data_IF_383632529219
#
_entry.id   IF_383632529219
#
_cell.length_a   1.000
_cell.length_b   1.000
_cell.length_c   1.000
_cell.angle_alpha   90.00
_cell.angle_beta   90.00
_cell.angle_gamma   90.00
#
_symmetry.space_group_name_H-M   'P 1'
#
loop_
_entity.id
_entity.type
_entity.pdbx_description
1 polymer ?
#
# COMPACT_ATOMS: atom_id res chain seq x y z
N UNK A 1 -72.18 -7.86 -43.20
CA UNK A 1 -71.25 -7.20 -42.12
C UNK A 1 -70.16 -8.52 -41.76
N UNK A 2 -68.90 -7.93 -42.35
CA UNK A 2 -67.45 -9.31 -41.48
C UNK A 2 -67.02 -8.42 -40.28
N UNK A 3 -66.95 -8.16 -39.57
CA UNK A 3 -66.26 -8.12 -38.15
C UNK A 3 -64.71 -8.39 -38.40
N UNK A 4 -63.65 -7.86 -38.33
CA UNK A 4 -62.23 -8.09 -38.43
C UNK A 4 -61.34 -8.27 -36.82
N UNK A 5 -61.43 -9.47 -36.33
CA UNK A 5 -60.84 -9.44 -35.29
C UNK A 5 -58.77 -8.97 -35.77
N UNK A 6 -58.77 -7.83 -34.64
CA UNK A 6 -57.16 -7.14 -34.67
C UNK A 6 -56.67 -7.89 -33.30
N UNK A 7 -55.62 -8.75 -33.89
CA UNK A 7 -54.21 -9.44 -33.09
C UNK A 7 -53.43 -8.96 -32.33
N UNK A 8 -53.49 -8.37 -31.59
CA UNK A 8 -52.42 -7.39 -30.54
C UNK A 8 -51.20 -8.76 -29.98
N UNK A 9 -50.05 -8.30 -31.16
CA UNK A 9 -48.82 -9.39 -30.89
C UNK A 9 -48.12 -8.75 -29.54
N UNK A 10 -47.68 -9.14 -28.37
CA UNK A 10 -47.15 -8.78 -27.36
C UNK A 10 -45.58 -9.48 -27.65
N UNK A 11 -44.96 -8.61 -27.89
CA UNK A 11 -43.63 -8.76 -27.91
C UNK A 11 -42.92 -8.42 -26.53
N UNK A 12 -42.39 -9.93 -26.65
CA UNK A 12 -41.42 -9.78 -25.05
C UNK A 12 -39.85 -9.00 -25.28
N UNK A 13 -39.85 -7.73 -24.53
CA UNK A 13 -38.47 -7.47 -24.33
C UNK A 13 -37.93 -8.24 -23.77
N UNK A 14 -37.02 -9.10 -24.12
CA UNK A 14 -35.47 -9.40 -23.17
C UNK A 14 -34.59 -8.36 -23.08
N UNK A 15 -34.73 -8.17 -21.87
CA UNK A 15 -34.03 -7.62 -20.88
C UNK A 15 -32.43 -7.86 -20.40
N UNK A 16 -31.55 -7.98 -21.49
CA UNK A 16 -30.11 -8.58 -21.32
C UNK A 16 -29.65 -7.94 -19.75
N UNK A 17 -29.53 -8.36 -18.65
CA UNK A 17 -28.80 -8.50 -17.77
C UNK A 17 -27.33 -8.45 -17.69
N UNK A 18 -26.49 -7.29 -18.50
CA UNK A 18 -25.14 -7.67 -18.61
C UNK A 18 -24.81 -7.66 -16.79
N UNK A 19 -24.52 -8.76 -16.47
CA UNK A 19 -24.06 -9.41 -15.09
C UNK A 19 -22.39 -8.82 -15.56
N UNK A 20 -21.99 -7.91 -14.51
CA UNK A 20 -20.74 -6.96 -15.05
C UNK A 20 -19.76 -8.26 -13.55
N UNK A 21 -18.98 -8.92 -14.23
CA UNK A 21 -18.19 -9.82 -13.53
C UNK A 21 -17.05 -9.15 -12.91
N UNK A 22 -17.20 -8.17 -11.83
CA UNK A 22 -15.91 -7.29 -10.94
C UNK A 22 -15.29 -8.67 -10.45
N UNK A 23 -14.05 -8.84 -11.52
CA UNK A 23 -12.97 -9.64 -10.87
C UNK A 23 -12.89 -8.96 -9.47
N UNK A 24 -12.83 -9.19 -8.74
CA UNK A 24 -12.50 -9.24 -7.12
C UNK A 24 -11.16 -9.30 -6.90
N UNK A 25 -10.43 -8.30 -6.92
CA UNK A 25 -8.81 -7.68 -6.80
C UNK A 25 -8.22 -8.79 -5.57
N UNK A 26 -7.61 -9.38 -5.67
CA UNK A 26 -6.20 -10.30 -4.63
C UNK A 26 -6.07 -9.02 -3.67
N UNK A 27 -6.54 -9.47 -2.63
CA UNK A 27 -6.53 -8.31 -1.48
C UNK A 27 -5.25 -9.24 -0.55
N UNK A 28 -4.32 -10.14 -0.63
CA UNK A 28 -3.44 -11.09 -0.21
C UNK A 28 -2.23 -10.78 -1.06
N UNK A 29 -1.53 -9.86 -0.68
CA UNK A 29 0.15 -9.84 -0.61
C UNK A 29 0.97 -11.12 0.11
N UNK A 30 1.29 -12.21 -0.92
CA UNK A 30 2.49 -12.63 0.04
C UNK A 30 3.30 -12.50 -0.01
N UNK A 31 4.15 -12.68 1.29
CA UNK A 31 5.84 -11.73 1.45
C UNK A 31 6.09 -13.13 1.21
N UNK A 32 7.43 -13.19 0.73
CA UNK A 32 7.97 -14.46 0.76
C UNK A 32 9.24 -14.57 1.56
N UNK A 33 9.56 -15.66 2.39
CA UNK A 33 10.50 -15.82 3.02
C UNK A 33 11.94 -15.39 2.21
N UNK A 34 13.18 -14.89 3.02
CA UNK A 34 14.16 -14.90 2.16
C UNK A 34 15.76 -15.57 4.09
N UNK A 35 16.49 -16.21 3.40
CA UNK A 35 17.01 -17.06 4.85
C UNK A 35 17.70 -15.97 5.73
N UNK A 36 18.13 -14.96 5.09
CA UNK A 36 19.08 -14.19 5.82
C UNK A 36 18.68 -12.36 5.63
N UNK A 37 19.14 -10.93 5.87
CA UNK A 37 18.93 -10.07 5.61
C UNK A 37 19.91 -9.75 4.81
N UNK A 38 19.14 -8.69 3.58
CA UNK A 38 20.25 -8.35 2.83
C UNK A 38 21.16 -7.11 2.91
N UNK A 39 22.07 -7.36 2.04
CA UNK A 39 22.56 -5.80 2.13
C UNK A 39 21.18 -4.39 1.66
N UNK A 40 21.04 -3.45 2.27
CA UNK A 40 19.73 -3.10 2.83
C UNK A 40 20.10 -2.09 1.50
N UNK A 41 19.20 -2.10 0.72
CA UNK A 41 18.90 -1.11 -0.81
C UNK A 41 18.25 -0.80 -1.46
N UNK A 42 17.95 0.17 -2.32
CA UNK A 42 16.63 0.15 -3.23
C UNK A 42 16.81 -0.48 -4.90
N UNK A 43 18.14 -1.59 -4.89
CA UNK A 43 17.97 -2.26 -5.97
C UNK A 43 17.14 -3.11 -6.29
N UNK A 44 15.99 -2.92 -7.33
CA UNK A 44 15.16 -3.28 -7.76
C UNK A 44 15.04 -4.94 -8.33
N UNK A 45 16.30 -5.15 -9.04
CA UNK A 45 17.13 -5.79 -9.51
C UNK A 45 18.13 -6.85 -8.72
N UNK A 46 18.40 -7.04 -7.41
CA UNK A 46 18.83 -7.57 -6.79
C UNK A 46 18.00 -8.75 -6.82
N UNK A 47 19.10 -10.11 -6.47
CA UNK A 47 18.31 -11.35 -6.12
C UNK A 47 17.23 -11.50 -4.94
N UNK A 48 17.78 -10.77 -4.07
CA UNK A 48 16.85 -10.56 -3.00
C UNK A 48 15.44 -10.26 -3.37
N UNK A 49 15.33 -8.60 -4.10
CA UNK A 49 13.74 -8.33 -4.72
C UNK A 49 12.84 -9.08 -5.82
N UNK A 50 14.19 -10.06 -6.42
CA UNK A 50 13.78 -10.38 -7.67
C UNK A 50 13.12 -12.24 -6.81
N UNK A 51 13.58 -12.22 -6.08
CA UNK A 51 13.03 -13.14 -5.18
C UNK A 51 10.88 -13.59 -4.50
N UNK A 52 10.54 -12.14 -4.93
CA UNK A 52 9.36 -11.40 -4.40
C UNK A 52 8.24 -10.76 -5.75
N UNK A 53 7.18 -11.83 -5.84
CA UNK A 53 6.49 -11.35 -6.62
C UNK A 53 5.92 -10.24 -6.68
N UNK A 54 5.95 -9.32 -7.96
CA UNK A 54 5.35 -7.76 -7.27
C UNK A 54 4.01 -7.52 -7.58
N UNK A 55 3.57 -6.90 -6.74
CA UNK A 55 2.19 -6.42 -6.27
C UNK A 55 2.09 -5.07 -7.02
N UNK A 56 0.79 -4.58 -7.30
CA UNK A 56 0.77 -3.24 -7.68
C UNK A 56 -0.65 -2.78 -7.28
N UNK A 57 -0.27 -1.14 -7.33
CA UNK A 57 -1.34 -0.48 -6.64
C UNK A 57 -1.47 0.79 -7.52
N UNK A 58 -2.70 1.16 -8.03
CA UNK A 58 -2.76 1.87 -9.19
C UNK A 58 -4.64 2.24 -9.24
N UNK A 59 -4.63 2.22 -8.11
CA UNK A 59 -6.29 3.29 -7.87
C UNK A 59 -6.00 4.47 -7.19
N UNK A 60 -7.15 5.22 -7.06
CA UNK A 60 -6.67 6.53 -6.29
C UNK A 60 -7.71 6.07 -5.33
N UNK A 61 -7.84 7.37 -3.63
CA UNK A 61 -8.64 6.80 -3.21
C UNK A 61 -9.85 6.43 -3.12
N UNK A 62 -10.56 6.84 -4.26
CA UNK A 62 -12.40 6.46 -4.53
C UNK A 62 -12.16 4.95 -5.22
N UNK A 63 -11.23 4.54 -5.92
CA UNK A 63 -11.45 3.30 -6.51
C UNK A 63 -10.96 3.19 -7.96
N UNK A 64 -10.85 4.65 -8.40
CA UNK A 64 -10.75 4.69 -9.77
C UNK A 64 -9.31 4.63 -10.20
N UNK A 65 -9.11 3.64 -11.43
CA UNK A 65 -7.23 3.58 -11.92
C UNK A 65 -6.82 4.70 -12.65
N UNK A 66 -5.86 4.78 -11.68
CA UNK A 66 -4.59 5.84 -12.42
C UNK A 66 -3.80 5.33 -12.96
N UNK A 67 -3.46 4.34 -14.07
CA UNK A 67 -2.30 3.77 -14.57
C UNK A 67 -0.88 4.39 -14.68
N UNK A 68 -0.78 5.69 -14.82
CA UNK A 68 0.19 6.48 -14.82
C UNK A 68 1.39 6.46 -13.92
N UNK A 69 0.41 6.45 -12.30
CA UNK A 69 1.24 6.15 -11.17
C UNK A 69 1.35 4.98 -10.27
N UNK A 70 0.95 4.14 -11.62
CA UNK A 70 1.05 2.90 -11.13
C UNK A 70 2.25 2.24 -10.51
N UNK A 71 2.49 2.03 -9.19
CA UNK A 71 3.56 1.57 -8.04
C UNK A 71 3.60 0.53 -8.29
N UNK A 72 4.55 -0.49 -8.53
CA UNK A 72 5.21 -1.69 -8.11
C UNK A 72 5.44 -1.81 -6.94
N UNK A 73 5.13 -2.86 -6.00
CA UNK A 73 5.38 -3.39 -4.95
C UNK A 73 6.40 -4.90 -4.33
N UNK A 74 7.54 -4.75 -3.70
CA UNK A 74 7.89 -6.17 -3.09
C UNK A 74 7.74 -6.21 -2.40
N UNK A 75 7.28 -7.16 -1.46
CA UNK A 75 7.70 -7.31 -0.01
C UNK A 75 8.55 -8.94 0.26
N UNK A 76 9.45 -8.91 0.92
CA UNK A 76 10.33 -9.94 1.66
C UNK A 76 10.33 -10.23 2.96
N UNK A 77 10.35 -11.35 3.66
CA UNK A 77 10.40 -11.17 5.09
C UNK A 77 11.25 -12.59 5.99
N UNK A 78 12.18 -12.25 6.84
CA UNK A 78 13.12 -12.49 7.60
C UNK A 78 12.79 -13.11 8.91
N UNK A 79 13.40 -13.83 9.94
CA UNK A 79 13.02 -13.77 11.22
C UNK A 79 13.25 -12.76 11.78
N UNK A 80 13.54 -11.77 11.50
CA UNK A 80 13.89 -10.20 12.32
C UNK A 80 12.96 -9.19 11.71
N UNK A 81 12.57 -9.36 10.54
CA UNK A 81 12.07 -7.88 9.72
C UNK A 81 11.60 -8.62 8.26
N UNK A 82 10.30 -7.26 8.32
CA UNK A 82 9.72 -7.47 7.18
C UNK A 82 9.86 -6.32 5.94
N UNK A 83 10.13 -6.28 4.73
CA UNK A 83 11.08 -5.82 3.65
C UNK A 83 9.95 -5.24 3.26
N UNK A 84 9.60 -4.19 2.19
CA UNK A 84 8.86 -3.85 1.45
C UNK A 84 9.47 -2.45 0.54
N UNK A 85 9.92 -2.56 -0.47
CA UNK A 85 10.33 -2.03 -1.88
C UNK A 85 8.87 -1.44 -2.52
N UNK A 86 9.03 -0.20 -2.44
CA UNK A 86 8.40 0.86 -3.59
C UNK A 86 9.33 1.39 -4.52
N UNK A 87 8.67 1.06 -5.75
CA UNK A 87 9.25 1.84 -7.42
C UNK A 87 8.05 2.53 -8.10
N UNK A 88 8.23 3.61 -7.84
CA UNK A 88 7.28 5.00 -7.82
C UNK A 88 7.59 5.90 -9.22
N UNK A 89 7.20 5.28 -10.59
CA UNK A 89 7.06 6.30 -11.54
C UNK A 89 6.45 8.06 -11.22
N UNK A 90 7.05 8.75 -11.74
CA UNK A 90 6.46 10.42 -11.21
C UNK A 90 6.34 10.87 -12.25
N UNK A 91 6.10 12.06 -12.56
CA UNK A 91 6.36 13.33 -13.55
C UNK A 91 7.25 14.66 -12.92
N UNK A 92 6.76 14.97 -11.64
CA UNK A 92 7.77 16.18 -10.88
C UNK A 92 7.01 15.79 -9.33
N UNK A 93 8.28 15.72 -9.02
CA UNK A 93 8.37 15.39 -7.51
C UNK A 93 7.95 16.62 -6.80
N UNK A 94 7.15 16.63 -5.61
CA UNK A 94 6.99 17.52 -4.45
C UNK A 94 7.77 17.35 -3.02
N UNK A 95 8.45 17.45 -3.56
CA UNK A 95 9.90 17.40 -2.46
C UNK A 95 9.74 18.10 -1.22
N UNK A 96 10.27 17.52 0.21
CA UNK A 96 10.26 18.80 1.51
C UNK A 96 11.84 19.43 1.28
N UNK A 97 11.66 21.22 1.53
CA UNK A 97 13.23 21.56 1.15
C UNK A 97 13.77 21.60 2.53
N UNK A 98 15.05 21.50 3.00
CA UNK A 98 16.04 21.00 3.27
C UNK A 98 15.72 19.54 4.24
N UNK A 99 15.50 18.18 3.25
CA UNK A 99 15.55 16.95 4.21
C UNK A 99 16.48 16.82 5.40
N UNK A 100 15.61 16.19 6.28
CA UNK A 100 16.72 15.41 7.45
C UNK A 100 16.76 14.15 7.14
N UNK A 101 17.79 13.11 7.13
CA UNK A 101 17.37 11.52 7.15
C UNK A 101 18.31 11.43 8.68
N UNK A 102 18.04 12.01 9.32
CA UNK A 102 18.80 11.93 10.63
C UNK A 102 17.80 12.13 12.05
N UNK A 103 16.15 12.02 11.72
CA UNK A 103 15.61 12.29 12.54
C UNK A 103 13.99 11.86 11.82
N UNK A 104 13.36 11.59 12.60
CA UNK A 104 11.53 11.80 11.78
C UNK A 104 11.50 12.65 11.38
N UNK A 105 10.63 13.51 10.51
CA UNK A 105 9.80 14.09 10.15
C UNK A 105 8.51 14.06 9.86
N UNK A 106 8.05 15.28 11.11
CA UNK A 106 6.61 15.26 11.08
C UNK A 106 5.92 15.26 10.30
N UNK A 107 4.68 15.10 9.97
CA UNK A 107 4.24 15.64 8.34
C UNK A 107 4.49 15.17 7.17
N UNK A 108 5.08 14.22 7.44
CA UNK A 108 5.70 13.82 6.02
C UNK A 108 4.75 14.09 4.76
N UNK A 109 3.54 12.98 5.28
CA UNK A 109 2.42 13.02 4.39
C UNK A 109 2.10 14.38 3.63
N UNK A 110 2.90 15.22 3.73
CA UNK A 110 2.70 16.84 3.18
C UNK A 110 3.12 16.98 1.94
N UNK A 111 4.58 15.94 1.61
CA UNK A 111 5.11 15.92 0.12
C UNK A 111 5.28 14.31 -0.24
N UNK A 112 6.04 14.44 -1.17
CA UNK A 112 5.38 12.37 -1.94
C UNK A 112 6.07 12.24 -0.92
N UNK A 113 5.22 10.68 -0.50
CA UNK A 113 5.43 9.85 0.58
C UNK A 113 4.97 8.26 -0.52
N UNK A 114 5.32 7.70 -0.16
CA UNK A 114 5.12 5.96 0.20
C UNK A 114 4.81 5.55 1.63
N UNK A 115 3.76 4.98 1.78
CA UNK A 115 3.29 4.41 2.90
C UNK A 115 2.69 3.12 3.04
N UNK A 116 3.44 2.53 4.32
CA UNK A 116 2.34 0.95 5.03
C UNK A 116 1.59 1.14 6.06
N UNK A 117 0.30 0.96 5.90
CA UNK A 117 0.06 0.95 7.22
C UNK A 117 -0.44 -0.66 7.27
N UNK A 118 0.12 -1.02 8.62
CA UNK A 118 0.01 -2.41 9.02
C UNK A 118 -0.73 -3.06 10.61
N UNK A 119 -1.22 -3.87 10.70
CA UNK A 119 -2.30 -4.25 11.73
C UNK A 119 -1.96 -5.55 12.10
N UNK A 120 -1.27 -6.19 13.52
CA UNK A 120 -1.02 -7.81 13.63
C UNK A 120 -2.58 -8.26 14.22
N UNK A 121 -3.49 -7.16 14.86
CA UNK A 121 -4.34 -7.64 15.64
C UNK A 121 -5.98 -7.56 14.89
N UNK A 122 -6.11 -8.59 14.52
CA UNK A 122 -8.06 -8.62 13.95
C UNK A 122 -8.67 -8.89 15.04
N UNK A 123 -8.82 -8.48 15.93
CA UNK A 123 -10.02 -8.41 17.02
C UNK A 123 -9.97 -6.74 17.09
N UNK A 124 -8.91 -5.80 16.78
CA UNK A 124 -9.04 -4.71 17.16
C UNK A 124 -8.31 -3.91 15.84
N UNK A 125 -9.48 -3.51 14.91
CA UNK A 125 -8.66 -3.56 13.85
C UNK A 125 -8.06 -1.36 13.56
N UNK A 126 -8.59 -1.01 15.04
CA UNK A 126 -8.39 0.66 15.05
C UNK A 126 -7.20 0.83 15.41
N UNK A 127 -6.29 -0.54 16.00
CA UNK A 127 -5.23 -0.44 16.13
C UNK A 127 -4.11 -0.51 15.17
N UNK A 128 -3.08 -0.30 14.75
CA UNK A 128 -2.15 -0.63 13.98
C UNK A 128 -0.74 0.42 13.59
N UNK A 129 0.07 -0.01 13.15
CA UNK A 129 1.38 0.97 12.59
C UNK A 129 1.41 1.67 11.36
N UNK A 130 1.97 2.26 11.12
CA UNK A 130 2.22 3.64 10.06
C UNK A 130 3.48 3.68 9.60
N UNK A 131 4.18 3.93 8.65
CA UNK A 131 5.38 3.86 7.98
C UNK A 131 5.49 4.27 6.89
N UNK A 132 6.18 5.52 6.59
CA UNK A 132 6.54 6.36 5.82
C UNK A 132 7.74 6.86 5.45
N UNK A 133 7.93 6.57 3.70
CA UNK A 133 9.51 7.29 3.18
C UNK A 133 9.10 7.81 2.24
N UNK A 134 10.16 9.37 2.29
CA UNK A 134 10.06 10.19 1.01
C UNK A 134 10.79 9.67 0.19
N UNK A 135 11.01 10.31 -1.14
CA UNK A 135 12.22 9.96 -2.01
C UNK A 135 13.38 10.42 -1.74
N UNK A 136 13.76 11.54 -0.76
CA UNK A 136 15.14 11.66 -0.36
C UNK A 136 15.49 11.21 0.54
N UNK A 137 14.39 10.01 1.19
CA UNK A 137 14.55 9.29 2.42
C UNK A 137 14.51 9.53 3.65
N UNK A 138 13.78 10.81 3.92
CA UNK A 138 12.78 11.11 5.36
C UNK A 138 12.31 10.13 5.72
N UNK A 139 11.55 9.86 6.96
CA UNK A 139 10.73 8.50 7.52
C UNK A 139 10.09 9.59 8.46
N UNK A 140 8.87 8.26 9.17
CA UNK A 140 8.42 8.67 10.09
C UNK A 140 7.28 7.39 10.56
N UNK A 141 7.63 6.79 11.53
CA UNK A 141 6.63 5.91 11.67
C UNK A 141 5.50 6.01 13.16
N UNK A 142 4.15 5.65 13.06
CA UNK A 142 3.20 6.17 13.91
C UNK A 142 2.49 4.72 14.98
N UNK A 143 2.60 4.90 15.65
CA UNK A 143 1.47 3.54 16.63
C UNK A 143 -0.06 4.04 16.44
N UNK A 144 -1.05 4.37 15.09
CA UNK A 144 -1.72 4.73 15.17
C UNK A 144 -3.17 4.25 16.53
N UNK A 145 -4.05 4.82 16.66
CA UNK A 145 -5.01 4.63 17.83
C UNK A 145 -6.20 5.42 17.66
N UNK A 146 -7.07 4.71 16.40
CA UNK A 146 -8.16 5.33 16.32
C UNK A 146 -9.39 5.32 17.38
N UNK A 147 -9.20 5.11 19.00
CA UNK A 147 -10.18 5.35 19.70
C UNK A 147 -9.51 5.93 20.14
N UNK A 148 -8.47 6.89 20.03
CA UNK A 148 -7.64 8.17 20.53
C UNK A 148 -7.36 8.85 19.64
N UNK A 149 -8.43 9.52 18.42
CA UNK A 149 -7.81 10.31 17.17
C UNK A 149 -7.30 11.56 17.90
N UNK A 150 -7.45 11.80 18.52
CA UNK A 150 -7.30 13.69 19.18
C UNK A 150 -5.65 13.21 20.06
N UNK A 151 -5.22 12.27 19.78
CA UNK A 151 -3.97 12.10 20.34
C UNK A 151 -2.44 13.57 20.31
N UNK A 152 -2.61 13.85 21.77
CA UNK A 152 -1.40 15.18 21.66
C UNK A 152 -0.50 14.90 20.95
N UNK A 153 0.10 13.67 21.47
CA UNK A 153 1.50 13.46 20.60
C UNK A 153 1.23 12.71 19.44
N UNK A 154 0.18 12.90 18.36
CA UNK A 154 -0.11 12.19 17.22
C UNK A 154 0.46 11.06 17.27
N UNK A 155 0.40 9.93 18.06
CA UNK A 155 0.87 8.78 17.38
C UNK A 155 2.02 8.56 17.64
N UNK A 156 2.77 9.52 17.96
CA UNK A 156 4.19 9.19 18.22
C UNK A 156 4.70 7.92 18.94
N UNK A 157 5.86 7.12 18.01
CA UNK A 157 6.19 6.23 18.33
C UNK A 157 7.97 5.77 17.43
N UNK A 158 8.61 4.48 18.05
CA UNK A 158 10.05 4.24 17.28
C UNK A 158 9.94 2.70 17.26
N UNK A 159 9.47 2.60 16.12
CA UNK A 159 9.98 1.17 15.99
C UNK A 159 11.25 0.54 15.31
N UNK A 160 12.09 1.35 15.65
CA UNK A 160 13.48 1.27 15.00
C UNK A 160 13.69 0.79 13.37
N UNK A 161 12.82 0.87 12.50
CA UNK A 161 12.61 1.05 11.27
C UNK A 161 13.75 1.49 10.13
N UNK A 162 13.99 1.20 9.49
CA UNK A 162 14.97 1.83 8.66
C UNK A 162 14.61 1.82 7.44
N UNK A 163 15.10 2.86 6.59
CA UNK A 163 14.42 3.25 4.96
C UNK A 163 15.91 3.44 4.21
N UNK A 164 15.82 3.50 2.86
CA UNK A 164 16.97 3.76 2.14
C UNK A 164 16.12 4.05 0.50
N UNK A 165 16.20 5.13 0.01
CA UNK A 165 15.57 5.76 -1.09
C UNK A 165 16.82 6.71 -2.01
N UNK A 166 16.22 6.03 -2.92
CA UNK A 166 16.64 7.20 -4.69
C UNK A 166 16.09 7.18 -4.93
N UNK A 167 16.10 8.67 -5.95
CA UNK A 167 15.76 8.92 -6.90
C UNK A 167 16.52 8.91 -8.35
N UNK A 168 15.70 8.00 -9.51
CA UNK A 168 16.18 7.86 -10.66
C UNK A 168 15.71 8.91 -11.78
N UNK A 169 16.34 9.90 -12.07
CA UNK A 169 15.75 11.42 -12.96
C UNK A 169 15.65 10.48 -14.22
N UNK A 170 16.39 10.16 -14.54
CA UNK A 170 16.51 9.56 -16.04
C UNK A 170 15.28 8.90 -16.11
N UNK A 171 14.97 7.84 -15.77
CA UNK A 171 14.26 6.84 -15.62
C UNK A 171 12.55 7.62 -15.17
N UNK A 172 12.21 8.45 -14.86
CA UNK A 172 11.52 9.20 -13.66
C UNK A 172 10.70 8.23 -13.03
N UNK A 173 11.89 7.34 -12.54
CA UNK A 173 11.40 6.53 -10.89
C UNK A 173 11.95 6.83 -9.94
N UNK A 174 11.27 7.37 -8.56
CA UNK A 174 12.18 6.80 -7.47
C UNK A 174 11.67 5.31 -6.49
N UNK A 175 12.27 5.25 -5.94
CA UNK A 175 12.75 3.81 -4.96
C UNK A 175 12.71 4.67 -3.44
N UNK A 176 11.83 3.91 -2.84
CA UNK A 176 11.99 3.49 -1.35
C UNK A 176 11.40 2.45 -0.83
N UNK A 177 12.72 1.66 -0.50
CA UNK A 177 13.35 0.41 0.44
C UNK A 177 12.74 0.54 2.31
N UNK A 178 11.95 -0.30 2.82
CA UNK A 178 11.63 -0.51 4.49
C UNK A 178 12.22 -1.68 4.76
N UNK A 179 12.82 -1.25 5.54
CA UNK A 179 13.13 -2.90 6.75
C UNK A 179 12.36 -2.71 8.14
N UNK A 180 11.27 -3.07 8.24
CA UNK A 180 10.56 -2.90 9.20
C UNK A 180 10.78 -3.80 10.28
N UNK A 181 11.69 -4.01 11.42
CA UNK A 181 11.41 -4.92 12.27
C UNK A 181 10.13 -5.66 13.03
N UNK A 182 9.99 -7.35 12.85
CA UNK A 182 9.03 -8.37 13.04
C UNK A 182 7.96 -8.02 14.21
N UNK A 183 9.22 -7.66 15.56
CA UNK A 183 8.61 -7.14 16.43
C UNK A 183 7.85 -6.02 16.66
N UNK A 184 7.87 -5.28 15.82
CA UNK A 184 7.51 -3.62 15.65
C UNK A 184 6.25 -3.68 14.95
N UNK A 185 5.51 -4.86 14.72
CA UNK A 185 4.18 -4.87 13.91
C UNK A 185 3.59 -6.09 15.13
N UNK A 186 4.19 -7.18 15.29
CA UNK A 186 3.49 -8.20 15.68
C UNK A 186 4.36 -9.00 17.07
N UNK A 187 3.97 -8.95 17.88
CA UNK A 187 4.68 -9.61 19.10
C UNK A 187 4.79 -11.43 19.07
N UNK A 188 3.87 -12.30 17.80
CA UNK A 188 4.58 -13.54 17.69
C UNK A 188 5.67 -13.42 17.05
N UNK A 189 6.59 -14.39 17.04
CA UNK A 189 7.37 -14.38 16.10
C UNK A 189 7.10 -14.46 14.86
N UNK A 190 7.63 -14.51 14.09
CA UNK A 190 7.65 -14.50 12.30
C UNK A 190 7.92 -15.62 12.03
N UNK A 191 6.78 -16.79 11.07
CA UNK A 191 6.62 -17.22 10.77
C UNK A 191 5.76 -17.51 9.45
N UNK A 192 6.10 -18.79 8.72
CA UNK A 192 5.08 -19.11 7.62
C UNK A 192 3.67 -18.96 8.19
N UNK A 193 2.61 -18.79 7.14
CA UNK A 193 1.94 -18.99 7.73
C UNK A 193 1.01 -17.42 8.44
N UNK A 194 1.54 -16.96 9.00
CA UNK A 194 1.40 -15.74 9.91
C UNK A 194 0.73 -14.51 9.03
N UNK A 195 -0.31 -14.21 9.25
CA UNK A 195 -0.81 -13.21 8.26
C UNK A 195 -1.24 -11.74 9.05
N UNK A 196 -1.10 -10.82 8.79
CA UNK A 196 -1.42 -9.30 9.10
C UNK A 196 -2.07 -8.59 7.79
N UNK A 197 -3.08 -7.52 8.89
CA UNK A 197 -3.95 -6.69 8.05
C UNK A 197 -2.61 -5.46 7.20
N UNK A 198 -3.04 -5.59 6.05
CA UNK A 198 -1.96 -4.03 5.30
C UNK A 198 -2.55 -3.43 4.44
N UNK A 199 -2.78 -2.02 4.78
CA UNK A 199 -2.73 -1.04 2.97
C UNK A 199 -1.02 -0.59 3.01
N UNK A 200 -1.26 -0.16 1.45
CA UNK A 200 -0.45 0.49 0.80
C UNK A 200 -1.03 1.52 0.31
N UNK A 201 -0.21 2.88 0.53
CA UNK A 201 -0.07 3.61 0.16
C UNK A 201 0.53 4.93 -0.92
N UNK A 202 0.22 6.02 -1.27
CA UNK A 202 1.59 7.11 -2.04
C UNK A 202 0.92 8.27 -2.16
N UNK A 203 1.30 9.12 -1.82
CA UNK A 203 1.12 10.51 -1.88
C UNK A 203 1.89 11.08 -3.09
N UNK A 204 1.41 11.60 -4.13
CA UNK A 204 2.37 12.25 -5.44
C UNK A 204 1.79 13.46 -5.85
N UNK A 205 2.83 14.32 -5.43
CA UNK A 205 2.55 15.81 -6.50
C UNK A 205 1.93 16.97 -5.21
N UNK A 206 1.92 18.39 -5.89
CA UNK A 206 1.48 19.24 -4.83
C UNK A 206 0.18 19.43 -4.20
N UNK A 207 -0.16 19.81 -3.45
CA UNK A 207 -1.43 19.80 -3.00
C UNK A 207 -2.69 20.21 -3.93
N UNK A 208 -2.66 21.07 -4.28
CA UNK A 208 -2.96 21.93 -6.07
C UNK A 208 -3.49 20.56 -6.93
N UNK A 209 -2.85 19.09 -6.72
CA UNK A 209 -2.92 18.27 -7.99
C UNK A 209 -2.39 17.14 -7.27
N UNK A 210 -3.44 17.05 -5.83
CA UNK A 210 -2.27 15.78 -5.64
C UNK A 210 -2.97 14.48 -5.82
N UNK A 211 -2.05 13.36 -5.89
CA UNK A 211 -2.70 11.91 -6.41
C UNK A 211 -2.43 10.93 -5.25
N UNK A 212 -3.42 10.48 -5.23
CA UNK A 212 -3.12 9.69 -3.36
C UNK A 212 -3.62 8.23 -4.44
N UNK A 213 -2.20 7.56 -4.10
CA UNK A 213 -2.58 6.37 -4.65
C UNK A 213 -2.51 4.93 -3.77
N UNK A 214 -3.32 4.30 -3.86
CA UNK A 214 -3.95 2.93 -2.62
C UNK A 214 -3.88 1.71 -3.74
N UNK A 215 -3.55 0.71 -3.10
CA UNK A 215 -3.29 -0.70 -2.98
C UNK A 215 -4.55 -1.36 -3.03
N UNK A 216 -5.59 -0.76 -1.26
CA UNK A 216 -6.61 -1.01 -1.21
C UNK A 216 -7.54 0.15 -1.57
N UNK A 217 -8.19 0.61 -2.04
CA UNK A 217 -9.00 2.16 -1.95
C UNK A 217 -9.75 2.07 -0.82
N UNK A 218 -9.41 3.41 0.10
CA UNK A 218 -9.95 3.35 1.22
C UNK A 218 -11.75 4.05 1.08
N UNK A 219 -12.03 4.47 -0.28
CA UNK A 219 -13.00 4.54 -0.59
C UNK A 219 -13.69 5.73 0.53
N UNK A 220 -12.54 6.56 0.44
CA UNK A 220 -12.46 7.97 1.33
C UNK A 220 -11.71 9.03 1.37
N UNK A 221 -11.81 10.17 2.02
CA UNK A 221 -10.22 10.89 1.98
C UNK A 221 -9.20 11.37 2.52
N UNK A 222 -9.68 10.19 3.73
CA UNK A 222 -8.59 9.44 4.51
C UNK A 222 -8.06 8.49 4.25
N UNK A 223 -6.85 7.77 4.48
CA UNK A 223 -6.20 6.58 4.50
C UNK A 223 -6.48 5.66 6.01
N UNK A 224 -6.91 6.15 6.87
CA UNK A 224 -7.34 5.78 7.85
C UNK A 224 -8.59 5.11 7.93
N UNK A 225 -8.87 4.00 6.64
CA UNK A 225 -10.06 2.73 6.84
C UNK A 225 -9.37 1.64 7.22
N UNK A 226 -9.35 1.02 8.22
CA UNK A 226 -9.01 0.07 8.66
C UNK A 226 -9.73 -1.51 8.14
N UNK A 227 -10.93 -0.86 7.84
CA UNK A 227 -12.00 -2.10 7.51
C UNK A 227 -11.70 -2.21 5.81
N UNK A 228 -10.92 -1.57 5.01
CA UNK A 228 -10.57 -1.57 3.71
C UNK A 228 -8.92 -2.36 3.24
N UNK A 229 -8.41 -2.74 4.46
CA UNK A 229 -7.36 -3.20 4.38
C UNK A 229 -6.94 -4.49 4.28
N UNK A 230 -6.51 -4.95 2.77
CA UNK A 230 -6.19 -6.16 2.46
C UNK A 230 -5.03 -6.80 3.54
N UNK A 231 -4.64 -8.13 3.26
CA UNK A 231 -4.17 -9.07 4.18
C UNK A 231 -2.32 -8.96 3.32
N UNK A 232 -1.38 -9.34 4.29
CA UNK A 232 0.20 -9.58 4.04
C UNK A 232 0.03 -11.00 4.75
N UNK A 233 0.43 -12.19 4.00
CA UNK A 233 0.86 -13.55 4.17
C UNK A 233 2.20 -13.97 4.15
N UNK A 234 2.85 -14.21 5.18
CA UNK A 234 3.69 -14.92 5.23
C UNK A 234 4.24 -16.06 4.47
N UNK A 235 4.86 -16.04 3.88
CA UNK A 235 4.89 -17.41 2.93
C UNK A 235 6.45 -17.85 2.85
N UNK A 236 6.40 -19.21 2.57
CA UNK A 236 7.92 -19.82 2.96
C UNK A 236 8.12 -20.95 1.46
N UNK A 237 8.37 -20.82 0.33
CA UNK A 237 8.30 -21.67 -0.90
C UNK A 237 9.37 -22.69 -0.75
N UNK A 238 9.17 -23.74 -0.89
CA UNK A 238 10.16 -24.66 -1.41
C UNK A 238 11.17 -23.93 -2.52
N UNK A 239 11.86 -24.54 -2.81
CA UNK A 239 12.91 -24.58 -3.80
C UNK A 239 12.86 -25.60 -4.58
#
# INVERSE_FOLDING_TARGET
MRSKSATNGFLPCLLLVACATAFARDQTIESVWADSDPTFDTNAMSSFWRGSPPVYMDEDAHGKRDPKYRTEIRTRWTKRNLYILFVCPYDRLNLKPNPNTSAETNELWNWDVAEAFIGADFSDIRRYKEFEISPQGEWIDLAIDLHNPHNDDGWKWNSGFAVSARIDEAAHVWYGAMRIPYSAIDNRPAMAGNMLRINLFRSQGPSSARHQIAWQAPMSDSFHVPERFGLLKLVKREE
#
